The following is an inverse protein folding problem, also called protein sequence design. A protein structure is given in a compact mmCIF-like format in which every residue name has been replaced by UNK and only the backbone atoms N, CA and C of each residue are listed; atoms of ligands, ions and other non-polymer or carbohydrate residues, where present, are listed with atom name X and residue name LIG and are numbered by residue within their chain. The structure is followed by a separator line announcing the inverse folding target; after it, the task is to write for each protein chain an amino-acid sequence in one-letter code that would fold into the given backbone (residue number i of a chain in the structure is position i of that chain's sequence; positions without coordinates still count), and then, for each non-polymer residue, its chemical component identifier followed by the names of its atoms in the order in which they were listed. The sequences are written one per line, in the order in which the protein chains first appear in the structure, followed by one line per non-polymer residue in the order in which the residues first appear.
data_IF_073199020438
#
_entry.id   IF_073199020438
#
_cell.length_a   1.000
_cell.length_b   1.000
_cell.length_c   1.000
_cell.angle_alpha   90.00
_cell.angle_beta   90.00
_cell.angle_gamma   90.00
#
_symmetry.space_group_name_H-M   'P 1'
#
loop_
_entity.id
_entity.type
_entity.pdbx_description
1 polymer ?
#
# COMPACT_ATOMS: atom_id res chain seq x y z
N UNK A 1 17.79 -15.59 -17.56
CA UNK A 1 17.93 -14.49 -17.64
C UNK A 1 15.70 -14.34 -17.45
N UNK A 2 15.13 -15.31 -16.57
CA UNK A 2 13.92 -15.46 -16.46
C UNK A 2 12.89 -15.41 -15.31
N UNK A 3 13.57 -13.99 -14.43
CA UNK A 3 12.93 -13.67 -13.33
C UNK A 3 12.42 -12.74 -13.36
N UNK A 4 12.15 -11.68 -13.77
CA UNK A 4 12.02 -10.34 -14.19
C UNK A 4 10.70 -9.91 -14.48
N UNK A 5 10.02 -11.23 -15.62
CA UNK A 5 8.99 -11.53 -16.16
C UNK A 5 7.80 -11.07 -14.96
N UNK A 6 7.76 -11.79 -14.16
CA UNK A 6 6.57 -12.09 -12.78
C UNK A 6 6.36 -10.83 -11.64
N UNK A 7 6.58 -9.90 -12.03
CA UNK A 7 6.56 -8.52 -11.06
C UNK A 7 5.42 -7.31 -11.99
N UNK A 8 5.48 -7.77 -13.72
CA UNK A 8 5.05 -6.58 -14.68
C UNK A 8 3.41 -7.02 -14.96
N UNK A 9 2.99 -8.26 -14.01
CA UNK A 9 1.28 -8.34 -14.70
C UNK A 9 0.17 -7.73 -13.84
N UNK A 10 0.72 -7.10 -13.03
CA UNK A 10 -0.26 -6.16 -12.01
C UNK A 10 -2.13 -5.76 -12.67
N UNK A 11 -1.76 -5.90 -13.70
CA UNK A 11 -3.37 -5.37 -13.84
C UNK A 11 -4.33 -6.52 -14.35
N UNK A 12 -5.15 -7.00 -13.67
CA UNK A 12 -6.25 -6.94 -13.72
C UNK A 12 -7.01 -5.41 -13.37
N UNK A 13 -6.98 -5.31 -12.42
CA UNK A 13 -7.52 -3.79 -11.29
C UNK A 13 -7.61 -3.06 -12.82
N UNK A 14 -8.95 -2.34 -12.74
CA UNK A 14 -9.34 -1.03 -13.82
C UNK A 14 -9.05 0.17 -12.78
N UNK A 15 -7.99 0.93 -13.67
CA UNK A 15 -7.32 2.27 -12.89
C UNK A 15 -8.98 2.83 -13.28
N UNK A 16 -9.42 3.30 -11.85
CA UNK A 16 -10.83 4.11 -12.09
C UNK A 16 -10.09 6.09 -11.98
N UNK A 17 -9.23 5.97 -12.13
CA UNK A 17 -8.32 7.41 -12.24
C UNK A 17 -7.99 7.57 -13.54
N UNK A 18 -8.60 9.22 -13.52
CA UNK A 18 -8.37 9.90 -14.96
C UNK A 18 -6.51 9.63 -15.40
N UNK A 19 -6.51 9.13 -16.43
CA UNK A 19 -5.15 8.87 -16.95
C UNK A 19 -4.29 10.24 -16.92
N UNK A 20 -4.63 11.40 -17.66
CA UNK A 20 -4.25 12.19 -18.18
C UNK A 20 -3.92 12.96 -16.75
N UNK A 21 -4.32 12.82 -15.78
CA UNK A 21 -4.46 13.47 -14.47
C UNK A 21 -3.50 12.95 -12.92
N UNK A 22 -3.19 11.89 -13.50
CA UNK A 22 -2.05 11.33 -12.51
C UNK A 22 -0.65 11.04 -13.37
N UNK A 23 -0.07 11.64 -12.36
CA UNK A 23 1.60 10.99 -11.96
C UNK A 23 2.04 10.10 -11.74
N UNK A 24 1.58 9.22 -10.90
CA UNK A 24 2.32 8.14 -10.56
C UNK A 24 1.50 7.07 -10.71
N UNK A 25 2.27 5.51 -11.19
CA UNK A 25 1.93 4.70 -11.51
C UNK A 25 0.83 4.44 -10.80
N UNK A 26 -0.37 3.25 -10.71
CA UNK A 26 -1.06 2.74 -10.37
C UNK A 26 -0.36 1.86 -9.53
N UNK A 27 0.55 1.01 -10.06
CA UNK A 27 1.35 0.03 -9.11
C UNK A 27 2.02 0.63 -8.09
N UNK A 28 2.69 1.75 -8.05
CA UNK A 28 3.40 2.52 -7.44
C UNK A 28 2.61 2.69 -6.47
N UNK A 29 1.82 3.66 -6.60
CA UNK A 29 0.65 3.80 -5.40
C UNK A 29 0.43 2.73 -4.46
N UNK A 30 0.09 1.76 -5.12
CA UNK A 30 -0.71 0.24 -4.58
C UNK A 30 0.18 -0.70 -3.56
N UNK A 31 1.70 -0.47 -4.06
CA UNK A 31 2.96 -1.37 -3.42
C UNK A 31 3.44 -0.58 -2.17
N UNK A 32 3.27 1.43 -2.34
CA UNK A 32 4.12 2.08 -1.19
C UNK A 32 2.88 1.67 -0.08
N UNK A 33 1.37 1.49 -0.23
CA UNK A 33 0.53 2.16 0.12
C UNK A 33 0.31 0.59 1.37
N UNK A 34 0.92 -0.52 0.89
CA UNK A 34 0.92 -1.70 0.88
C UNK A 34 2.07 -1.78 2.28
N UNK A 35 3.46 -1.60 1.91
CA UNK A 35 4.15 -1.35 2.40
C UNK A 35 4.04 -0.29 3.67
N UNK A 36 3.95 0.77 3.49
CA UNK A 36 3.59 1.56 4.63
C UNK A 36 2.53 0.60 5.46
N UNK A 37 1.54 0.58 5.55
CA UNK A 37 0.79 -0.14 6.47
C UNK A 37 1.25 -1.35 7.39
N UNK A 38 1.98 -2.42 6.38
CA UNK A 38 2.66 -3.20 6.68
C UNK A 38 4.08 -2.65 7.98
N UNK A 39 4.57 -1.61 7.56
CA UNK A 39 5.61 -1.19 8.45
C UNK A 39 5.22 -0.23 9.72
N UNK A 40 3.33 -0.54 9.78
CA UNK A 40 2.54 0.37 10.73
C UNK A 40 2.17 1.84 11.18
N UNK A 41 2.33 1.97 9.21
CA UNK A 41 1.50 3.73 9.34
C UNK A 41 0.25 3.33 9.34
N UNK A 42 -1.07 4.36 9.77
CA UNK A 42 -2.28 4.37 10.20
C UNK A 42 -2.85 4.67 9.29
N UNK A 43 -2.15 5.76 8.91
CA UNK A 43 -2.82 6.82 7.73
C UNK A 43 -1.93 7.24 6.98
N UNK A 44 -2.74 7.75 5.72
CA UNK A 44 -1.80 7.99 3.87
C UNK A 44 -0.68 9.35 4.59
N UNK A 45 -1.29 9.87 5.58
CA UNK A 45 0.30 10.85 5.93
C UNK A 45 1.21 10.17 6.43
N UNK A 46 1.40 9.36 7.22
CA UNK A 46 2.50 8.42 7.97
C UNK A 46 3.14 7.47 6.53
N UNK A 47 2.17 7.29 5.64
CA UNK A 47 2.65 6.15 4.66
C UNK A 47 3.51 6.64 3.72
N UNK A 48 3.00 7.99 3.55
CA UNK A 48 3.94 9.30 2.62
C UNK A 48 5.37 9.55 3.52
N UNK A 49 5.34 10.01 4.89
CA UNK A 49 6.29 10.33 5.31
C UNK A 49 7.41 9.01 5.59
N UNK A 50 6.66 7.50 6.00
CA UNK A 50 7.49 6.40 6.07
C UNK A 50 8.09 6.24 4.34
N UNK A 51 7.23 6.16 3.06
CA UNK A 51 7.92 6.38 1.87
C UNK A 51 8.70 7.24 1.82
N UNK A 52 8.70 8.07 1.96
CA UNK A 52 10.03 9.58 2.13
C UNK A 52 11.24 8.99 3.02
N UNK A 53 11.09 8.10 3.56
CA UNK A 53 12.29 8.10 4.64
C UNK A 53 12.67 6.74 4.46
N UNK A 54 11.95 5.72 3.02
CA UNK A 54 12.51 4.53 2.82
C UNK A 54 12.72 4.11 1.04
N UNK A 55 12.80 5.56 0.59
CA UNK A 55 12.69 5.82 -1.07
C UNK A 55 13.62 4.92 -1.53
N UNK A 56 14.68 5.06 -1.00
CA UNK A 56 16.01 4.23 -1.85
C UNK A 56 15.75 2.75 -1.91
N UNK A 57 15.21 1.89 -1.05
CA UNK A 57 14.92 1.02 -0.51
C UNK A 57 13.45 0.70 -1.43
N UNK A 58 12.67 1.40 -1.48
CA UNK A 58 11.67 1.22 -2.43
C UNK A 58 12.04 1.42 -3.52
N UNK A 59 12.59 1.81 -4.06
CA UNK A 59 13.60 2.39 -5.57
C UNK A 59 14.16 1.13 -6.00
N UNK A 60 14.68 0.45 -4.83
CA UNK A 60 15.51 -1.40 -5.10
C UNK A 60 14.61 -2.10 -6.48
N UNK A 61 13.01 -2.01 -6.46
CA UNK A 61 11.92 -2.65 -6.56
C UNK A 61 10.66 -1.89 -7.51
N UNK A 62 10.83 -0.69 -7.43
CA UNK A 62 9.75 0.30 -8.12
C UNK A 62 10.57 1.57 -8.65
N UNK A 63 9.76 1.37 -9.32
CA UNK A 63 10.45 2.95 -10.87
C UNK A 63 9.93 4.00 -9.87
N UNK A 64 9.50 4.44 -9.33
CA UNK A 64 8.92 5.89 -8.51
C UNK A 64 9.18 6.83 -9.41
N UNK A 65 8.87 6.62 -11.10
CA UNK A 65 9.28 8.06 -11.62
C UNK A 65 9.19 9.66 -11.33
N UNK A 66 7.91 9.38 -10.56
CA UNK A 66 7.76 11.04 -10.12
C UNK A 66 7.74 11.16 -8.89
N UNK A 67 8.30 10.25 -7.89
CA UNK A 67 8.37 9.90 -6.56
C UNK A 67 7.37 9.55 -5.87
N UNK A 68 7.82 9.84 -4.50
CA UNK A 68 6.25 8.97 -3.46
C UNK A 68 5.37 10.08 -3.84
N UNK A 69 4.09 9.19 -3.94
CA UNK A 69 2.26 9.53 -4.02
C UNK A 69 2.31 10.48 -2.96
N UNK A 70 1.99 11.56 -2.39
CA UNK A 70 1.24 12.64 -1.34
C UNK A 70 0.14 11.57 -0.74
N UNK A 71 -0.13 12.15 0.32
CA UNK A 71 -1.34 11.41 0.75
C UNK A 71 -2.36 11.32 0.51
N UNK A 72 -2.56 13.09 -0.31
CA UNK A 72 -3.73 13.43 -1.22
C UNK A 72 -4.04 12.39 -2.72
N UNK A 73 -2.79 11.87 -2.69
CA UNK A 73 -2.88 11.04 -4.01
C UNK A 73 -3.16 9.67 -3.94
N UNK A 74 -2.84 9.08 -2.22
CA UNK A 74 -4.01 7.79 -1.98
C UNK A 74 -4.89 7.79 -1.27
N UNK A 75 -5.61 9.04 -0.73
CA UNK A 75 -6.62 9.25 -0.81
C UNK A 75 -7.85 9.05 -2.16
N UNK A 76 -7.14 10.23 -2.83
CA UNK A 76 -7.85 10.16 -4.16
C UNK A 76 -7.98 8.77 -5.06
N UNK A 77 -7.03 7.74 -4.85
CA UNK A 77 -6.76 6.26 -5.11
C UNK A 77 -7.87 5.94 -4.74
N UNK A 78 -7.79 5.49 -3.22
CA UNK A 78 -8.54 4.84 -2.25
C UNK A 78 -10.23 5.06 -2.44
N UNK A 79 -10.32 6.52 -2.23
CA UNK A 79 -11.64 6.70 -2.34
C UNK A 79 -12.32 6.41 -3.70
N UNK A 80 -11.61 5.93 -4.67
CA UNK A 80 -12.13 5.71 -6.57
C UNK A 80 -12.46 4.41 -6.30
N UNK A 81 -11.22 3.03 -5.69
CA UNK A 81 -11.34 1.99 -5.35
C UNK A 81 -12.48 1.11 -4.64
N UNK A 82 -13.30 0.67 -5.25
CA UNK A 82 -14.12 -0.49 -4.96
C UNK A 82 -13.71 -1.97 -3.84
N UNK A 83 -13.20 -1.10 -2.38
CA UNK A 83 -12.67 -1.99 -1.43
C UNK A 83 -12.55 -3.56 -1.91
N UNK A 84 -13.83 -4.06 -1.93
CA UNK A 84 -13.75 -5.54 -2.49
C UNK A 84 -13.50 -6.31 -3.86
N UNK A 85 -13.49 -5.36 -4.92
CA UNK A 85 -12.75 -5.32 -6.23
C UNK A 85 -11.14 -5.49 -5.80
N UNK A 86 -10.60 -4.26 -4.93
CA UNK A 86 -9.62 -4.42 -3.92
C UNK A 86 -8.66 -5.37 -3.45
N UNK A 87 -9.57 -6.10 -2.79
CA UNK A 87 -9.39 -7.23 -1.85
C UNK A 87 -9.48 -8.83 -2.54
N UNK A 88 -10.07 -8.62 -3.75
CA UNK A 88 -10.11 -9.81 -4.14
C UNK A 88 -8.64 -10.01 -5.43
N UNK A 89 -8.44 -8.74 -5.92
CA UNK A 89 -7.46 -8.72 -6.74
C UNK A 89 -6.09 -8.65 -5.73
N UNK A 90 -6.58 -8.16 -4.97
CA UNK A 90 -4.81 -8.49 -3.59
C UNK A 90 -4.53 -9.80 -3.38
N UNK A 91 -5.67 -10.51 -2.87
CA UNK A 91 -5.69 -11.66 -2.21
C UNK A 91 -5.10 -12.68 -3.32
N UNK A 92 -5.68 -12.68 -4.80
CA UNK A 92 -5.53 -13.23 -6.11
C UNK A 92 -3.46 -13.33 -5.93
N UNK A 93 -3.61 -11.95 -6.41
CA UNK A 93 -2.11 -12.08 -6.48
C UNK A 93 -0.90 -12.19 -5.28
N UNK A 94 -1.14 -11.86 -4.15
CA UNK A 94 -0.10 -12.67 -2.78
C UNK A 94 -0.61 -14.40 -3.47
N UNK A 95 -1.36 -14.94 -3.63
CA UNK A 95 -1.94 -16.02 -4.10
C UNK A 95 -1.06 -17.04 -4.65
N UNK A 96 -0.42 -16.01 -6.18
CA UNK A 96 0.12 -16.20 -7.45
C UNK A 96 1.65 -16.38 -7.02
N UNK A 97 2.19 -14.98 -6.00
CA UNK A 97 3.17 -14.54 -5.71
C UNK A 97 4.04 -15.02 -4.57
N UNK A 98 3.14 -15.85 -3.93
CA UNK A 98 3.69 -16.59 -2.51
C UNK A 98 2.67 -17.68 -2.59
N UNK A 99 3.11 -18.77 -3.65
CA UNK A 99 2.12 -20.37 -3.56
C UNK A 99 2.27 -20.78 -2.41
N UNK A 100 3.18 -20.87 -1.57
CA UNK A 100 3.12 -21.29 0.10
C UNK A 100 2.28 -20.41 1.53
N UNK A 101 1.71 -19.23 0.87
CA UNK A 101 0.40 -18.46 1.48
C UNK A 101 -1.12 -19.24 1.37
N UNK A 102 -1.06 -20.35 0.43
CA UNK A 102 -2.33 -20.78 0.69
C UNK A 102 -2.77 -20.82 1.97
N UNK A 103 -4.47 -21.11 1.98
CA UNK A 103 -4.89 -20.13 3.28
C UNK A 103 -4.46 -19.95 4.96
N UNK A 104 -3.15 -19.63 4.73
CA UNK A 104 -2.75 -19.05 6.32
C UNK A 104 -4.08 -18.02 6.57
N UNK A 105 -4.88 -18.32 7.28
CA UNK A 105 -5.56 -17.30 8.13
C UNK A 105 -4.27 -16.75 8.95
N UNK A 106 -3.57 -15.42 8.67
CA UNK A 106 -2.96 -14.59 9.79
C UNK A 106 -4.02 -13.51 10.29
N UNK A 107 -3.99 -13.91 11.53
CA UNK A 107 -4.96 -12.82 12.07
C UNK A 107 -4.18 -11.83 12.68
N UNK A 108 -3.90 -10.86 11.41
CA UNK A 108 -4.14 -9.71 11.50
C UNK A 108 -5.15 -8.78 12.46
N UNK A 109 -4.75 -9.21 14.02
CA UNK A 109 -5.90 -8.89 14.43
C UNK A 109 -5.07 -7.34 15.09
N UNK A 110 -5.86 -6.60 14.75
CA UNK A 110 -5.77 -5.08 14.67
C UNK A 110 -6.05 -4.39 16.27
N UNK A 111 -5.68 -5.49 17.14
CA UNK A 111 -5.28 -4.63 18.47
C UNK A 111 -4.85 -3.46 18.65
N UNK A 112 -5.21 -2.29 18.21
CA UNK A 112 -4.46 -0.75 18.51
C UNK A 112 -5.16 -0.64 19.74
N UNK A 113 -3.86 -0.98 20.57
CA UNK A 113 -3.32 -0.62 22.06
C UNK A 113 -3.72 1.13 22.31
N UNK A 114 -5.15 1.69 22.19
CA UNK A 114 -5.47 2.53 22.50
C UNK A 114 -4.97 3.24 24.22
N UNK A 115 -3.75 3.43 24.08
CA UNK A 115 -3.25 4.25 25.73
C UNK A 115 -3.53 5.50 25.90
N UNK A 116 -4.84 5.41 26.44
CA UNK A 116 -5.49 6.57 26.58
C UNK A 116 -4.41 7.58 27.82
N UNK A 117 -3.37 8.10 27.64
CA UNK A 117 -2.65 8.75 28.56
C UNK A 117 -3.86 9.67 29.44
N UNK A 118 -4.04 9.20 30.52
CA UNK A 118 -4.53 9.96 31.75
C UNK A 118 -3.31 11.45 32.00
N UNK A 119 -3.40 12.46 32.05
CA UNK A 119 -2.63 13.40 32.93
C UNK A 119 -3.45 14.65 32.63
N UNK A 120 -4.17 15.33 33.92
CA UNK A 120 -3.75 15.57 34.50
C UNK A 120 -4.99 16.16 35.75
N UNK A 121 -4.54 16.40 37.34
CA UNK A 121 -3.94 16.91 37.98
C UNK A 121 -4.15 16.64 39.02
N UNK A 122 -3.03 16.47 40.26
CA UNK A 122 -3.73 16.50 41.79
C UNK A 122 -2.96 18.09 42.16
N UNK A 123 -4.17 18.55 43.32
CA UNK A 123 -3.86 18.90 44.42
C UNK A 123 -3.20 18.48 45.22
#
# INVERSE_FOLDING_TARGET
MSQASSILSIVTLHDPRRLWKVRHSLVDTLVVAVCGTLAGADNFQEIELWAEHQIEWLRSFLPLKNGIPSHDTFGRLFGLICPEQFESAFRRRVAEVLPALSPQVVALDGKTSSRSGSHSQSP
#
